data_IF_506311743698
#
_entry.id   IF_506311743698
#
_cell.length_a   1.000
_cell.length_b   1.000
_cell.length_c   1.000
_cell.angle_alpha   90.00
_cell.angle_beta   90.00
_cell.angle_gamma   90.00
#
_symmetry.space_group_name_H-M   'P 1'
#
loop_
_entity.id
_entity.type
_entity.pdbx_description
1 polymer ?
#
# COMPACT_ATOMS: atom_id res chain seq x y z
N UNK A 1 -15.09 -28.23 21.23
CA UNK A 1 -13.61 -28.31 21.60
C UNK A 1 -13.09 -26.96 21.51
N UNK A 2 -12.41 -27.11 20.09
CA UNK A 2 -11.19 -25.77 19.51
C UNK A 2 -11.65 -24.51 19.94
N UNK A 3 -12.97 -24.51 19.40
CA UNK A 3 -13.78 -22.92 20.21
C UNK A 3 -13.37 -22.55 21.21
N UNK A 4 -13.92 -23.43 22.46
CA UNK A 4 -13.79 -23.66 23.90
C UNK A 4 -12.50 -23.53 24.29
N UNK A 5 -11.37 -24.15 23.53
CA UNK A 5 -10.22 -24.00 23.89
C UNK A 5 -9.52 -22.62 23.78
N UNK A 6 -10.09 -21.49 22.72
CA UNK A 6 -9.54 -20.46 22.06
C UNK A 6 -10.58 -19.53 23.31
N UNK A 7 -11.66 -20.10 23.51
CA UNK A 7 -12.19 -19.19 24.72
C UNK A 7 -11.49 -19.05 26.08
N UNK A 8 -11.01 -20.22 26.67
CA UNK A 8 -10.48 -20.39 28.07
C UNK A 8 -8.84 -20.09 27.63
N UNK A 9 -8.31 -20.46 26.32
CA UNK A 9 -6.67 -19.62 26.33
C UNK A 9 -7.09 -17.54 26.17
N UNK A 10 -8.00 -17.35 26.03
CA UNK A 10 -8.04 -15.95 25.79
C UNK A 10 -8.27 -15.54 27.24
N UNK A 11 -9.38 -16.23 28.31
CA UNK A 11 -9.77 -15.92 29.61
C UNK A 11 -8.09 -15.97 30.42
N UNK A 12 -7.44 -16.42 30.17
CA UNK A 12 -6.01 -16.16 31.00
C UNK A 12 -5.03 -14.51 31.30
N UNK A 13 -4.68 -13.97 32.01
CA UNK A 13 -3.92 -13.03 32.06
C UNK A 13 -2.70 -13.00 31.59
N UNK A 14 -2.47 -12.03 30.91
CA UNK A 14 -1.49 -11.69 30.35
C UNK A 14 -0.13 -11.98 31.08
N UNK A 15 -0.33 -11.67 32.48
CA UNK A 15 1.20 -11.90 33.16
C UNK A 15 1.53 -13.21 33.15
N UNK A 16 -0.01 -14.26 33.16
CA UNK A 16 0.40 -16.05 33.02
C UNK A 16 1.25 -16.45 31.47
N UNK A 17 1.70 -15.55 30.97
CA UNK A 17 2.40 -15.66 29.90
C UNK A 17 3.82 -15.14 29.93
N UNK A 18 4.14 -13.94 30.54
CA UNK A 18 4.89 -13.14 30.64
C UNK A 18 6.19 -13.71 31.97
N UNK A 19 5.25 -13.61 33.10
CA UNK A 19 6.33 -14.08 34.39
C UNK A 19 7.24 -14.92 33.98
N UNK A 20 6.32 -16.03 33.54
CA UNK A 20 7.52 -17.67 33.70
C UNK A 20 8.82 -17.46 32.53
N UNK A 21 9.08 -16.24 32.05
CA UNK A 21 10.19 -16.09 31.08
C UNK A 21 11.21 -15.09 31.83
N UNK A 22 10.25 -14.59 33.18
CA UNK A 22 11.61 -14.32 34.58
C UNK A 22 11.91 -15.31 35.56
N UNK A 23 11.52 -16.35 35.79
CA UNK A 23 11.88 -17.35 36.59
C UNK A 23 13.35 -17.59 36.20
N UNK A 24 14.10 -18.17 37.62
CA UNK A 24 15.07 -18.97 37.09
C UNK A 24 16.02 -19.99 37.03
N UNK A 25 14.02 -20.56 37.38
CA UNK A 25 14.30 -21.93 36.78
C UNK A 25 13.45 -22.51 35.37
N UNK A 26 14.29 -23.20 34.78
CA UNK A 26 14.16 -23.59 32.83
C UNK A 26 12.82 -24.50 33.15
N UNK A 27 11.77 -24.19 32.27
CA UNK A 27 10.82 -24.65 32.43
C UNK A 27 10.67 -26.44 32.10
N UNK A 28 9.61 -26.99 32.56
CA UNK A 28 9.42 -28.31 32.55
C UNK A 28 9.68 -28.62 31.19
N UNK A 29 10.39 -29.99 30.60
CA UNK A 29 10.61 -30.40 29.16
C UNK A 29 8.91 -30.73 28.11
N UNK A 30 8.18 -31.00 29.08
CA UNK A 30 6.84 -30.71 28.65
C UNK A 30 6.06 -30.00 27.82
N UNK A 31 6.44 -28.67 28.80
CA UNK A 31 5.73 -26.97 28.74
C UNK A 31 6.78 -26.62 27.26
N UNK A 32 7.92 -27.02 27.24
CA UNK A 32 9.07 -26.75 26.39
C UNK A 32 8.47 -27.24 24.93
N UNK A 33 7.75 -28.42 24.84
CA UNK A 33 7.65 -29.39 23.59
C UNK A 33 6.15 -29.17 23.12
N UNK A 34 5.58 -27.94 24.09
CA UNK A 34 4.27 -27.45 23.64
C UNK A 34 4.24 -25.98 23.32
N UNK A 35 5.27 -25.61 23.34
CA UNK A 35 6.05 -24.20 23.31
C UNK A 35 6.85 -24.43 21.29
N UNK A 36 7.21 -25.41 21.85
CA UNK A 36 7.65 -25.57 20.43
C UNK A 36 6.91 -26.39 19.27
N UNK A 37 5.93 -26.58 19.42
CA UNK A 37 4.78 -27.08 18.90
C UNK A 37 4.13 -25.94 18.30
N UNK A 38 3.47 -24.86 19.02
CA UNK A 38 3.05 -23.88 18.99
C UNK A 38 4.21 -22.74 18.01
N UNK A 39 5.02 -23.03 18.13
CA UNK A 39 5.88 -21.98 17.11
C UNK A 39 6.06 -22.69 15.66
N UNK A 40 5.84 -24.14 15.59
CA UNK A 40 6.15 -24.62 14.19
C UNK A 40 4.28 -24.60 13.50
N UNK A 41 3.21 -24.24 14.31
CA UNK A 41 1.96 -24.31 13.85
C UNK A 41 1.42 -22.81 13.15
N UNK A 42 2.50 -22.16 13.58
CA UNK A 42 2.61 -20.64 13.24
C UNK A 42 3.61 -20.42 12.17
N UNK A 43 4.64 -21.82 11.71
CA UNK A 43 5.56 -21.42 10.89
C UNK A 43 6.56 -20.92 11.18
N UNK A 44 6.89 -20.77 12.28
CA UNK A 44 8.08 -19.79 12.51
C UNK A 44 9.47 -21.02 12.58
N UNK A 45 10.38 -20.26 12.01
CA UNK A 45 11.66 -20.94 11.50
C UNK A 45 12.57 -20.95 12.77
N UNK A 46 12.53 -22.54 13.21
CA UNK A 46 13.46 -22.96 14.39
C UNK A 46 14.65 -23.65 13.66
N UNK A 47 16.06 -23.64 14.34
CA UNK A 47 17.01 -24.10 13.97
C UNK A 47 17.10 -26.10 14.58
N UNK A 48 17.87 -26.47 14.14
CA UNK A 48 17.12 -28.13 14.14
C UNK A 48 17.62 -28.64 15.00
N UNK A 49 18.55 -27.86 15.84
CA UNK A 49 19.01 -28.54 17.03
C UNK A 49 18.90 -27.33 17.88
N UNK A 50 18.09 -27.00 19.30
CA UNK A 50 17.89 -26.38 19.78
C UNK A 50 17.47 -26.38 21.48
N UNK A 51 18.47 -26.11 21.97
CA UNK A 51 18.55 -26.08 23.43
C UNK A 51 17.18 -25.75 23.97
N UNK A 52 16.65 -26.58 25.29
CA UNK A 52 15.11 -26.41 26.23
C UNK A 52 15.43 -24.53 26.19
N UNK A 53 16.54 -24.46 26.70
CA UNK A 53 16.95 -22.75 27.26
C UNK A 53 16.81 -21.50 26.28
N UNK A 54 17.19 -22.35 25.13
CA UNK A 54 17.38 -21.43 24.21
C UNK A 54 16.03 -21.33 23.45
N UNK A 55 15.62 -22.20 23.34
CA UNK A 55 13.94 -22.47 22.90
C UNK A 55 13.23 -21.68 23.75
N UNK A 56 13.27 -21.67 24.72
CA UNK A 56 11.77 -20.67 25.82
C UNK A 56 12.71 -19.52 26.01
N UNK A 57 13.79 -19.22 26.22
CA UNK A 57 14.25 -17.98 26.13
C UNK A 57 14.41 -17.29 24.97
N UNK A 58 15.14 -17.45 24.37
CA UNK A 58 15.40 -16.84 22.83
C UNK A 58 13.82 -17.37 21.95
N UNK A 59 13.68 -18.23 21.67
CA UNK A 59 12.51 -18.35 20.43
C UNK A 59 11.35 -17.99 20.79
N UNK A 60 10.78 -18.70 22.30
CA UNK A 60 9.17 -18.30 22.83
C UNK A 60 9.07 -17.01 23.35
N UNK A 61 10.17 -16.53 24.28
CA UNK A 61 10.55 -15.31 25.03
C UNK A 61 10.39 -14.00 24.00
N UNK A 62 10.88 -13.87 23.34
CA UNK A 62 11.25 -12.86 22.12
C UNK A 62 9.27 -13.20 21.30
N UNK A 63 9.40 -14.23 20.73
CA UNK A 63 7.91 -14.12 20.19
C UNK A 63 6.71 -14.00 20.71
N UNK A 64 6.56 -14.30 22.19
CA UNK A 64 5.26 -14.08 23.03
C UNK A 64 5.32 -12.96 23.41
N UNK A 65 6.50 -12.30 23.61
CA UNK A 65 6.97 -10.93 23.95
C UNK A 65 6.48 -9.90 22.55
N UNK A 66 6.97 -10.40 21.56
CA UNK A 66 6.45 -9.68 20.52
C UNK A 66 4.70 -9.53 19.95
N UNK A 67 4.22 -10.54 20.64
CA UNK A 67 3.11 -10.73 19.90
C UNK A 67 1.89 -10.77 21.08
N UNK A 68 2.11 -10.81 22.67
CA UNK A 68 1.45 -10.22 23.73
C UNK A 68 1.71 -8.70 24.15
N UNK A 69 3.78 -8.98 24.40
CA UNK A 69 4.05 -7.85 24.74
C UNK A 69 4.12 -5.64 24.22
N UNK A 70 4.16 -6.03 22.78
CA UNK A 70 4.50 -4.67 22.28
C UNK A 70 2.53 -4.00 22.00
N UNK A 71 1.56 -4.71 22.12
CA UNK A 71 0.38 -4.05 22.28
C UNK A 71 0.31 -2.92 23.72
N UNK A 72 0.40 -1.60 23.29
CA UNK A 72 0.16 -0.51 24.49
C UNK A 72 -1.15 -0.23 24.55
N UNK A 73 -2.02 -0.22 24.50
CA UNK A 73 -3.16 -0.56 24.95
C UNK A 73 -3.04 -1.94 24.97
N UNK A 74 -3.14 -2.19 26.52
CA UNK A 74 -3.24 -3.53 26.92
C UNK A 74 -3.57 -5.24 25.83
N UNK A 75 -3.70 -5.71 26.48
CA UNK A 75 -4.85 -7.08 26.36
C UNK A 75 -5.95 -6.20 26.49
N UNK A 76 -6.65 -5.77 25.51
CA UNK A 76 -7.75 -4.99 26.12
C UNK A 76 -8.77 -5.95 25.32
N UNK A 77 -8.96 -6.89 26.22
CA UNK A 77 -10.32 -7.03 26.27
C UNK A 77 -11.30 -5.96 26.68
N UNK A 78 -11.90 -5.43 25.53
CA UNK A 78 -12.52 -4.89 25.65
C UNK A 78 -14.56 -5.35 24.79
N UNK A 79 -15.31 -5.85 25.28
CA UNK A 79 -16.53 -5.52 24.74
C UNK A 79 -17.13 -5.52 23.06
N UNK A 80 -15.89 -6.64 22.98
CA UNK A 80 -16.29 -6.94 21.18
C UNK A 80 -16.62 -8.62 21.05
N UNK A 81 -17.94 -8.56 20.33
CA UNK A 81 -18.56 -10.62 20.46
C UNK A 81 -17.91 -11.33 19.31
N UNK A 82 -16.25 -11.02 19.02
CA UNK A 82 -15.83 -11.89 17.98
C UNK A 82 -14.82 -11.99 18.81
N UNK A 83 -13.91 -12.95 18.09
CA UNK A 83 -12.33 -13.66 19.06
C UNK A 83 -11.50 -12.99 18.17
N UNK A 84 -10.66 -11.85 18.45
CA UNK A 84 -9.14 -11.34 18.01
C UNK A 84 -8.08 -11.70 18.81
N UNK A 85 -7.29 -11.92 18.49
CA UNK A 85 -6.28 -12.70 19.33
C UNK A 85 -5.36 -13.58 18.59
N UNK A 86 -4.05 -13.60 18.87
CA UNK A 86 -2.72 -14.54 18.83
C UNK A 86 -3.19 -15.90 18.65
N UNK A 87 -4.18 -16.04 18.81
CA UNK A 87 -4.77 -18.04 19.16
C UNK A 87 -5.58 -18.10 18.30
N UNK A 88 -6.58 -16.72 17.81
CA UNK A 88 -8.46 -16.90 17.06
C UNK A 88 -8.86 -17.68 16.03
N UNK A 89 -7.70 -18.18 15.15
CA UNK A 89 -7.72 -18.35 13.73
C UNK A 89 -6.66 -20.01 13.64
N UNK A 90 -7.64 -20.94 13.62
CA UNK A 90 -7.10 -22.36 13.41
C UNK A 90 -6.81 -22.40 11.78
N UNK A 91 -7.20 -21.62 10.75
CA UNK A 91 -6.90 -21.39 9.23
C UNK A 91 -5.74 -20.78 9.05
N UNK A 92 -4.68 -20.17 10.01
CA UNK A 92 -3.45 -19.62 9.01
C UNK A 92 -2.51 -20.66 9.79
N UNK A 93 -2.56 -21.20 10.30
CA UNK A 93 -1.74 -22.74 11.05
C UNK A 93 -1.03 -23.75 10.08
N UNK A 94 0.02 -23.89 10.66
CA UNK A 94 1.26 -24.66 9.03
C UNK A 94 0.39 -26.27 9.06
N UNK A 95 0.47 -26.88 8.03
CA UNK A 95 0.11 -28.15 8.42
C UNK A 95 2.00 -28.72 7.73
N UNK A 96 2.28 -27.59 7.06
CA UNK A 96 4.03 -28.61 7.03
C UNK A 96 4.91 -29.25 8.28
N UNK A 97 4.22 -28.83 8.73
CA UNK A 97 4.84 -29.65 10.44
C UNK A 97 4.01 -30.29 11.57
N UNK A 98 2.98 -30.97 10.49
CA UNK A 98 2.14 -31.15 11.72
C UNK A 98 2.12 -32.74 12.47
N UNK A 99 3.33 -33.53 11.57
CA UNK A 99 3.79 -34.95 12.25
C UNK A 99 4.52 -34.39 13.31
N UNK A 100 5.61 -33.77 13.21
CA UNK A 100 6.64 -32.77 14.41
C UNK A 100 5.44 -32.42 15.38
N UNK A 101 4.52 -31.30 15.23
CA UNK A 101 3.62 -31.23 16.20
C UNK A 101 2.81 -32.27 17.20
N UNK A 102 2.58 -33.21 15.92
CA UNK A 102 1.87 -34.20 17.13
C UNK A 102 2.83 -35.50 17.63
N UNK A 103 3.82 -35.20 17.43
CA UNK A 103 5.45 -36.16 18.31
C UNK A 103 5.46 -35.14 19.44
N UNK A 104 5.59 -34.11 19.03
CA UNK A 104 5.85 -33.12 20.37
C UNK A 104 4.46 -33.24 21.82
N UNK A 105 3.11 -33.28 20.83
CA UNK A 105 2.20 -33.10 21.95
C UNK A 105 2.07 -34.54 22.39
N UNK A 106 2.44 -35.65 22.17
CA UNK A 106 2.97 -37.04 22.50
C UNK A 106 4.16 -37.07 23.37
N UNK A 107 4.96 -36.34 23.57
CA UNK A 107 6.22 -36.58 24.23
C UNK A 107 5.63 -35.67 25.44
N UNK A 108 4.85 -34.44 25.64
CA UNK A 108 4.41 -33.50 26.57
C UNK A 108 3.54 -34.29 27.32
N UNK A 109 2.47 -35.03 26.86
CA UNK A 109 1.36 -36.36 26.89
C UNK A 109 2.22 -37.41 28.21
N UNK A 110 3.06 -37.73 27.77
CA UNK A 110 4.07 -39.01 28.20
C UNK A 110 4.82 -38.21 29.33
N UNK A 111 5.32 -36.77 29.25
CA UNK A 111 6.42 -36.74 30.28
C UNK A 111 5.60 -35.58 31.38
N UNK A 112 4.47 -35.22 30.97
CA UNK A 112 3.61 -34.54 31.93
C UNK A 112 2.03 -34.75 31.91
N UNK A 113 1.50 -35.79 32.01
CA UNK A 113 0.18 -36.77 31.78
C UNK A 113 -0.96 -35.42 32.80
N UNK A 114 -2.42 -35.37 32.49
CA UNK A 114 -3.11 -34.81 32.88
C UNK A 114 -3.23 -34.61 34.61
N UNK A 115 -3.06 -32.95 35.26
CA UNK A 115 -2.95 -32.94 36.43
C UNK A 115 -1.05 -33.18 37.14
N UNK A 116 -0.29 -33.37 36.31
CA UNK A 116 1.19 -32.57 36.72
C UNK A 116 1.50 -31.87 37.24
N UNK A 117 1.70 -31.29 38.42
CA UNK A 117 2.53 -30.06 38.98
C UNK A 117 3.28 -29.22 37.97
N UNK A 118 3.62 -29.30 37.08
CA UNK A 118 4.05 -27.98 36.22
C UNK A 118 2.95 -27.28 35.63
N UNK A 119 2.13 -27.89 35.21
CA UNK A 119 0.82 -27.17 34.52
C UNK A 119 0.16 -26.66 35.84
N UNK A 120 -0.11 -26.84 36.18
CA UNK A 120 -0.55 -26.19 38.36
C UNK A 120 0.16 -24.98 38.43
N UNK A 121 1.32 -25.47 38.24
CA UNK A 121 2.21 -23.54 38.42
C UNK A 121 1.96 -23.05 37.04
N UNK A 122 1.82 -23.35 35.97
CA UNK A 122 1.69 -23.00 34.50
C UNK A 122 0.36 -22.33 33.89
N UNK A 123 -0.61 -22.04 34.39
CA UNK A 123 -2.14 -22.44 33.90
C UNK A 123 -2.14 -22.11 32.71
N UNK A 124 -1.64 -20.96 32.21
CA UNK A 124 -1.96 -20.21 30.69
C UNK A 124 -1.58 -21.35 29.84
N UNK A 125 -0.03 -22.19 29.92
CA UNK A 125 0.17 -22.66 29.32
C UNK A 125 -0.19 -24.52 29.21
N UNK A 126 -1.57 -24.63 30.19
CA UNK A 126 -2.05 -26.12 30.07
C UNK A 126 -3.55 -25.55 29.41
N UNK A 127 -3.42 -24.70 29.41
CA UNK A 127 -4.52 -23.93 28.39
C UNK A 127 -3.88 -24.13 26.71
N UNK A 128 -2.50 -23.70 26.91
CA UNK A 128 -2.09 -23.91 25.66
C UNK A 128 -1.77 -24.94 25.12
N UNK A 129 -1.85 -26.27 25.93
CA UNK A 129 -1.50 -27.35 25.49
C UNK A 129 -3.06 -28.30 24.95
N UNK A 130 -3.92 -27.87 25.97
CA UNK A 130 -5.11 -27.99 25.09
C UNK A 130 -5.46 -27.47 24.06
N UNK A 131 -5.52 -26.26 23.49
CA UNK A 131 -5.29 -25.70 22.47
C UNK A 131 -4.60 -26.11 21.04
N UNK A 132 -3.42 -26.47 21.41
CA UNK A 132 -2.61 -26.94 20.29
C UNK A 132 -3.04 -28.47 20.28
N UNK A 133 -3.42 -28.96 20.82
CA UNK A 133 -4.03 -30.71 20.50
C UNK A 133 -5.31 -30.22 19.95
N UNK A 134 -6.24 -29.71 20.15
CA UNK A 134 -7.48 -28.77 19.36
C UNK A 134 -6.82 -28.93 17.89
N UNK A 135 -5.86 -27.84 17.80
CA UNK A 135 -5.51 -27.51 16.49
C UNK A 135 -4.41 -28.52 15.76
N UNK A 136 -4.00 -29.49 16.39
CA UNK A 136 -3.39 -30.76 16.03
C UNK A 136 -4.60 -31.71 15.24
N UNK A 137 -5.47 -31.83 15.73
CA UNK A 137 -6.29 -32.67 15.50
C UNK A 137 -7.25 -31.94 14.58
N UNK A 138 -7.39 -30.80 14.66
CA UNK A 138 -8.46 -30.10 13.62
C UNK A 138 -7.93 -29.81 11.90
N UNK A 139 -6.20 -29.95 12.02
CA UNK A 139 -5.58 -30.05 10.97
C UNK A 139 -5.34 -31.28 10.05
N UNK A 140 -5.16 -32.08 11.53
CA UNK A 140 -5.07 -33.63 11.07
C UNK A 140 -6.51 -34.30 10.31
N UNK A 141 -7.85 -34.14 11.20
CA UNK A 141 -8.56 -33.98 10.20
C UNK A 141 -9.19 -33.43 8.80
N UNK A 142 -8.55 -32.20 8.59
CA UNK A 142 -8.89 -31.58 7.32
C UNK A 142 -7.78 -31.84 6.55
N UNK A 143 -6.41 -32.00 6.85
CA UNK A 143 -5.28 -32.83 5.76
C UNK A 143 -5.51 -34.27 5.34
N UNK A 144 -6.19 -35.21 6.12
CA UNK A 144 -5.77 -36.74 5.98
C UNK A 144 -7.22 -37.36 6.16
N UNK A 145 -8.31 -36.24 6.73
CA UNK A 145 -9.10 -37.41 6.79
C UNK A 145 -10.86 -36.36 6.50
N UNK A 146 -10.84 -35.55 5.43
CA UNK A 146 -11.62 -34.86 5.02
C UNK A 146 -11.77 -34.60 3.69
N UNK A 147 -10.98 -35.18 2.72
CA UNK A 147 -10.44 -35.23 1.53
C UNK A 147 -10.97 -36.55 0.88
N UNK A 148 -11.32 -37.61 2.17
CA UNK A 148 -12.00 -39.33 1.65
C UNK A 148 -13.16 -39.03 1.58
N UNK A 149 -13.77 -38.35 2.38
CA UNK A 149 -15.52 -38.42 2.54
C UNK A 149 -16.23 -37.59 1.77
N UNK A 150 -16.99 -38.45 1.48
CA UNK A 150 -18.47 -38.35 0.65
C UNK A 150 -19.23 -37.37 1.34
N UNK A 151 -18.83 -35.59 0.80
CA UNK A 151 -19.40 -34.66 1.51
C UNK A 151 -18.29 -33.19 2.00
N UNK A 152 -17.42 -34.20 1.42
CA UNK A 152 -16.23 -32.87 1.78
C UNK A 152 -16.19 -31.59 1.09
N UNK A 153 -17.13 -31.21 -0.26
CA UNK A 153 -17.66 -29.91 -0.05
C UNK A 153 -18.60 -28.78 0.40
N UNK A 154 -19.50 -30.03 1.26
CA UNK A 154 -20.40 -29.44 2.08
C UNK A 154 -19.80 -28.99 3.35
N UNK A 155 -18.68 -30.16 3.98
CA UNK A 155 -18.25 -30.04 5.18
C UNK A 155 -17.11 -28.96 5.08
N UNK A 156 -16.63 -28.83 3.92
CA UNK A 156 -15.19 -27.67 3.75
C UNK A 156 -16.48 -26.42 3.21
N UNK A 157 -17.36 -26.34 2.82
CA UNK A 157 -18.36 -25.21 2.79
C UNK A 157 -18.63 -25.12 4.04
N UNK A 158 -18.82 -25.55 5.18
CA UNK A 158 -19.43 -25.65 6.39
C UNK A 158 -18.19 -24.87 7.32
N UNK A 159 -17.39 -25.23 7.05
CA UNK A 159 -15.59 -25.65 7.82
C UNK A 159 -14.89 -24.22 7.32
N UNK A 160 -14.86 -23.75 6.01
CA UNK A 160 -14.59 -22.59 4.98
C UNK A 160 -15.09 -21.66 5.93
N UNK A 161 -14.45 -20.36 6.93
CA UNK A 161 -15.02 -19.55 7.36
C UNK A 161 -16.05 -19.00 6.58
N UNK A 162 -17.16 -18.58 6.52
CA UNK A 162 -18.16 -17.43 6.38
C UNK A 162 -17.12 -16.51 5.15
N UNK A 163 -17.69 -16.29 4.03
CA UNK A 163 -17.69 -14.90 3.06
C UNK A 163 -17.51 -14.16 4.48
N UNK A 164 -17.07 -13.13 5.15
CA UNK A 164 -17.49 -12.41 6.53
C UNK A 164 -17.34 -11.14 5.82
N UNK A 165 -19.19 -10.82 6.11
CA UNK A 165 -19.57 -9.65 6.51
C UNK A 165 -19.09 -8.46 7.97
N UNK A 166 -17.73 -8.64 7.86
CA UNK A 166 -17.60 -8.35 9.39
C UNK A 166 -18.18 -6.54 9.52
N UNK A 167 -18.82 -6.72 10.43
CA UNK A 167 -19.42 -4.56 10.74
C UNK A 167 -17.75 -3.98 11.16
N UNK A 168 -16.86 -4.33 11.02
CA UNK A 168 -15.42 -3.58 11.50
C UNK A 168 -14.11 -4.09 10.19
N UNK A 169 -14.26 -2.96 9.06
CA UNK A 169 -13.21 -3.03 8.25
C UNK A 169 -12.01 -3.78 8.61
N UNK A 170 -11.88 -4.94 7.30
CA UNK A 170 -10.92 -5.48 7.58
C UNK A 170 -9.70 -4.89 6.59
N UNK A 171 -10.15 -4.38 5.06
CA UNK A 171 -9.60 -3.45 4.33
C UNK A 171 -9.37 -2.06 4.90
N UNK A 172 -8.52 -1.25 5.13
CA UNK A 172 -8.75 0.66 4.90
C UNK A 172 -8.04 0.57 3.79
N UNK A 173 -9.00 1.65 3.50
CA UNK A 173 -8.63 2.95 2.03
C UNK A 173 -7.74 4.36 3.08
N UNK A 174 -6.29 4.32 2.44
CA UNK A 174 -5.46 5.08 2.62
C UNK A 174 -5.31 5.91 1.23
N UNK A 175 -4.44 7.46 1.84
CA UNK A 175 -4.70 8.36 0.73
C UNK A 175 -3.23 8.86 1.03
N UNK A 176 -2.49 9.14 0.31
CA UNK A 176 -1.27 9.52 0.10
C UNK A 176 -1.53 11.62 -0.08
N UNK A 177 -0.64 12.42 0.24
CA UNK A 177 -0.58 13.39 -0.05
C UNK A 177 -0.68 13.61 -1.07
N UNK A 178 -0.58 13.34 -2.12
CA UNK A 178 -0.46 13.35 -4.05
C UNK A 178 -2.00 12.97 -4.49
N UNK A 179 -3.08 12.29 -3.06
CA UNK A 179 -4.22 11.76 -3.65
C UNK A 179 -4.16 10.33 -4.11
N UNK A 180 -3.16 9.49 -4.06
CA UNK A 180 -3.15 8.36 -4.29
C UNK A 180 -3.24 6.91 -3.35
N UNK A 181 -4.45 6.29 -4.01
CA UNK A 181 -5.46 5.68 -3.34
C UNK A 181 -4.44 3.95 -2.90
N UNK A 182 -4.18 3.98 -1.79
CA UNK A 182 -4.19 2.47 -1.07
C UNK A 182 -4.64 1.87 -0.36
N UNK A 183 -4.15 0.40 -0.03
CA UNK A 183 -4.98 -0.52 0.55
C UNK A 183 -4.73 -0.92 2.07
N UNK A 184 -4.56 -0.95 3.35
CA UNK A 184 -3.85 -1.47 4.18
C UNK A 184 -5.30 -2.73 4.55
N UNK A 185 -4.61 -3.96 4.78
CA UNK A 185 -5.20 -5.01 5.11
C UNK A 185 -4.51 -5.27 6.11
N UNK A 186 -5.68 -4.99 7.68
CA UNK A 186 -5.38 -5.01 9.10
C UNK A 186 -4.62 -6.78 9.26
N UNK A 187 -5.46 -7.90 8.50
CA UNK A 187 -5.32 -9.16 9.17
C UNK A 187 -3.69 -9.59 8.89
N UNK A 188 -3.89 -9.13 7.47
CA UNK A 188 -2.21 -9.88 7.09
C UNK A 188 -1.00 -8.91 7.28
N UNK A 189 -1.72 -7.56 7.12
CA UNK A 189 -0.68 -6.36 7.72
C UNK A 189 0.13 -6.12 6.22
N UNK A 190 -0.73 -5.95 6.06
CA UNK A 190 0.18 -5.82 4.11
C UNK A 190 -0.99 -4.81 3.55
N UNK A 191 0.14 -3.86 2.66
CA UNK A 191 -0.50 -2.83 1.82
C UNK A 191 -0.77 -3.25 -0.02
N UNK A 192 -1.60 -3.37 -0.49
CA UNK A 192 -1.95 -3.29 -1.60
C UNK A 192 -2.57 -2.00 -2.71
N UNK A 193 -1.76 -1.81 -3.80
CA UNK A 193 -2.00 -0.54 -4.76
C UNK A 193 -3.52 -0.42 -4.89
N UNK A 194 -3.87 -1.95 -5.50
CA UNK A 194 -4.66 -1.57 -6.10
C UNK A 194 -5.87 -2.73 -5.16
N UNK A 195 -7.45 -1.90 -5.73
CA UNK A 195 -8.59 -2.23 -4.70
C UNK A 195 -8.66 -3.71 -4.77
N UNK A 196 -8.01 -4.34 -3.54
CA UNK A 196 -9.03 -5.94 -3.01
C UNK A 196 -10.54 -6.18 -3.48
N UNK A 197 -10.50 -6.95 -3.99
CA UNK A 197 -12.61 -7.95 -4.83
C UNK A 197 -12.64 -8.11 -3.16
N UNK A 198 -12.30 -8.37 -2.34
CA UNK A 198 -13.23 -8.08 -0.56
C UNK A 198 -12.97 -7.09 -0.10
N UNK A 199 -13.01 -6.00 -0.74
CA UNK A 199 -12.83 -4.56 0.25
C UNK A 199 -14.13 -4.09 0.59
N UNK A 200 -14.12 -3.90 2.15
CA UNK A 200 -15.01 -3.80 2.89
C UNK A 200 -14.86 -1.90 3.38
N UNK A 201 -13.68 -1.64 3.21
CA UNK A 201 -13.43 -0.35 3.85
C UNK A 201 -14.19 0.78 3.61
N UNK A 202 -14.99 0.48 2.52
CA UNK A 202 -15.47 1.67 1.92
C UNK A 202 -16.14 2.53 2.55
N UNK A 203 -16.43 2.16 3.73
CA UNK A 203 -17.35 3.27 4.77
C UNK A 203 -16.91 3.66 5.78
N UNK A 204 -15.31 3.97 5.29
CA UNK A 204 -14.41 4.28 6.49
C UNK A 204 -13.63 5.23 5.92
N UNK A 205 -13.68 6.70 6.01
CA UNK A 205 -13.34 7.40 5.46
C UNK A 205 -11.76 7.27 6.07
N UNK A 206 -10.78 7.95 5.32
CA UNK A 206 -9.36 8.08 6.07
C UNK A 206 -8.84 8.45 7.11
N UNK A 207 -10.04 9.87 7.43
CA UNK A 207 -9.78 10.54 8.79
C UNK A 207 -10.51 10.01 9.72
N UNK A 208 -11.28 9.25 9.37
CA UNK A 208 -12.02 8.28 10.33
C UNK A 208 -10.83 7.18 10.85
N UNK A 209 -9.69 6.70 10.40
CA UNK A 209 -8.77 5.20 10.58
C UNK A 209 -8.59 5.58 11.87
N UNK A 210 -9.01 4.48 13.20
CA UNK A 210 -8.26 4.78 14.24
C UNK A 210 -6.55 5.15 14.08
N UNK A 211 -5.95 5.95 15.07
CA UNK A 211 -4.87 6.13 15.09
C UNK A 211 -3.57 5.03 15.69
N UNK A 212 -4.15 4.05 16.38
CA UNK A 212 -3.41 2.30 16.40
C UNK A 212 -2.99 2.16 14.78
N UNK A 213 -4.37 1.84 14.13
CA UNK A 213 -4.40 1.23 12.54
C UNK A 213 -3.43 2.45 12.26
N UNK A 214 -3.14 3.60 11.86
CA UNK A 214 -2.33 4.65 11.10
C UNK A 214 -1.64 4.56 11.43
N UNK A 215 -0.66 4.13 12.55
CA UNK A 215 0.62 3.35 13.04
C UNK A 215 0.96 2.20 12.25
N UNK A 216 0.29 1.20 12.62
CA UNK A 216 0.46 0.11 11.81
C UNK A 216 0.83 0.63 10.53
N UNK A 217 0.24 0.88 9.74
CA UNK A 217 -0.02 1.66 8.17
C UNK A 217 1.66 2.05 8.30
N UNK A 218 1.87 3.07 9.06
CA UNK A 218 2.77 4.06 8.19
C UNK A 218 4.07 2.63 8.84
N UNK A 219 4.20 2.12 9.71
CA UNK A 219 5.28 0.79 10.01
C UNK A 219 5.35 0.10 8.62
N UNK A 220 4.15 -0.24 8.11
CA UNK A 220 3.98 -0.98 7.19
C UNK A 220 4.94 -0.68 5.52
N UNK A 221 4.64 0.69 5.70
CA UNK A 221 4.96 1.55 4.62
C UNK A 221 6.54 1.22 5.06
N UNK A 222 7.03 2.26 5.87
CA UNK A 222 8.40 2.38 5.70
C UNK A 222 9.18 0.59 6.16
N UNK A 223 8.63 0.17 6.09
CA UNK A 223 9.07 -1.50 6.51
C UNK A 223 9.42 -2.10 4.77
N UNK A 224 8.22 -1.72 4.11
CA UNK A 224 7.94 -2.14 2.14
C UNK A 224 8.96 -0.86 1.49
N UNK A 225 9.72 -0.78 1.20
CA UNK A 225 10.78 0.00 0.78
C UNK A 225 10.15 0.18 -1.21
N UNK A 226 10.17 -1.19 -2.04
CA UNK A 226 9.18 -1.53 -2.95
C UNK A 226 7.70 -0.63 -3.23
N UNK A 227 6.89 -0.59 -2.34
CA UNK A 227 5.38 -0.30 -2.41
C UNK A 227 5.57 1.36 -2.35
N UNK A 228 6.58 1.88 -1.53
CA UNK A 228 6.70 3.37 -1.26
C UNK A 228 7.15 4.04 -2.68
N UNK A 229 8.31 3.14 -2.94
CA UNK A 229 8.51 3.53 -5.11
C UNK A 229 7.74 3.79 -5.54
N UNK A 230 6.43 2.80 -5.60
CA UNK A 230 5.20 2.67 -6.78
C UNK A 230 4.73 3.79 -6.15
N UNK A 231 4.30 3.97 -5.13
CA UNK A 231 3.58 4.76 -4.57
C UNK A 231 4.02 6.47 -5.04
N UNK A 232 5.26 6.77 -4.84
CA UNK A 232 5.78 8.00 -5.52
C UNK A 232 5.54 7.73 -7.11
N UNK A 233 6.20 6.58 -7.31
CA UNK A 233 5.70 6.57 -9.20
C UNK A 233 4.49 7.46 -9.75
N UNK A 234 3.14 6.36 -9.16
CA UNK A 234 2.27 6.69 -9.48
C UNK A 234 1.81 8.46 -8.85
N UNK A 235 2.03 8.65 -8.04
CA UNK A 235 2.09 10.20 -7.50
C UNK A 235 2.29 11.34 -8.73
N UNK A 236 3.81 11.05 -9.35
CA UNK A 236 4.08 11.75 -10.37
C UNK A 236 3.50 11.58 -11.28
N UNK A 237 3.11 10.57 -11.75
CA UNK A 237 2.19 10.19 -13.15
C UNK A 237 1.09 11.03 -12.73
N UNK A 238 -0.05 10.95 -11.62
CA UNK A 238 -0.96 11.40 -11.64
C UNK A 238 -0.79 13.21 -11.60
N UNK A 239 0.23 13.66 -11.19
CA UNK A 239 0.49 15.23 -11.04
C UNK A 239 0.80 15.57 -12.24
N UNK A 240 1.46 14.44 -13.17
CA UNK A 240 1.91 15.02 -14.37
C UNK A 240 0.44 14.97 -15.08
N UNK A 241 -0.21 13.95 -15.37
CA UNK A 241 -1.46 13.91 -15.99
C UNK A 241 -2.58 15.24 -15.67
N UNK A 242 -2.42 15.71 -14.33
CA UNK A 242 -2.99 16.49 -14.48
C UNK A 242 -2.64 17.96 -14.56
N UNK A 243 -1.38 18.33 -14.41
CA UNK A 243 -1.00 19.30 -15.58
C UNK A 243 -1.06 19.09 -16.79
N UNK A 244 -1.66 18.10 -17.66
CA UNK A 244 -1.50 17.38 -18.91
C UNK A 244 -3.24 18.07 -19.10
N UNK A 245 -3.70 18.20 -18.31
CA UNK A 245 -5.42 18.13 -18.15
C UNK A 245 -5.89 19.64 -18.21
N UNK A 246 -5.03 20.03 -17.80
CA UNK A 246 -4.93 21.54 -17.40
C UNK A 246 -4.13 22.34 -18.28
N UNK A 247 -3.50 21.92 -18.98
CA UNK A 247 -2.78 22.21 -20.32
C UNK A 247 -3.46 23.05 -21.21
N UNK A 248 -3.93 24.22 -21.51
CA UNK A 248 -4.69 25.31 -22.80
C UNK A 248 -3.99 25.15 -23.84
N UNK A 249 -4.24 24.46 -24.69
CA UNK A 249 -2.96 24.29 -26.06
C UNK A 249 -3.92 25.01 -26.85
N UNK A 250 -3.05 25.91 -27.44
CA UNK A 250 -3.52 26.94 -28.68
C UNK A 250 -3.02 26.00 -30.20
N UNK A 251 -3.90 26.07 -31.04
CA UNK A 251 -3.23 25.48 -32.15
C UNK A 251 -3.16 26.78 -33.02
N UNK A 252 -1.48 26.67 -33.56
CA UNK A 252 -0.78 27.69 -34.40
C UNK A 252 -1.00 27.53 -36.03
N UNK A 253 -0.76 28.40 -36.74
CA UNK A 253 -0.59 28.26 -38.24
C UNK A 253 0.20 28.73 -37.96
N UNK A 254 1.51 28.07 -38.78
CA UNK A 254 2.89 28.52 -39.49
C UNK A 254 2.79 29.29 -40.79
N UNK A 255 2.74 30.70 -41.46
CA UNK A 255 2.93 30.89 -42.60
C UNK A 255 3.78 30.00 -43.56
N UNK A 256 4.78 30.31 -43.03
CA UNK A 256 6.14 30.13 -43.95
C UNK A 256 6.57 28.37 -44.39
N UNK A 257 6.15 27.80 -43.20
CA UNK A 257 6.31 25.96 -43.19
C UNK A 257 4.59 25.79 -44.18
N UNK A 258 3.35 26.08 -43.94
CA UNK A 258 2.34 25.72 -44.09
C UNK A 258 1.61 24.71 -43.26
N UNK A 259 2.31 24.68 -41.79
CA UNK A 259 2.25 23.27 -40.98
C UNK A 259 1.58 23.90 -39.68
N UNK A 260 0.57 22.91 -39.25
CA UNK A 260 0.06 23.61 -37.88
C UNK A 260 0.49 23.19 -37.04
N UNK A 261 0.71 23.73 -35.41
CA UNK A 261 1.55 23.17 -34.52
C UNK A 261 1.05 23.73 -33.35
N UNK A 262 0.83 23.35 -32.11
CA UNK A 262 0.21 23.00 -31.03
C UNK A 262 1.24 23.91 -29.74
N UNK A 263 0.45 24.93 -29.29
CA UNK A 263 1.61 25.65 -28.45
C UNK A 263 0.44 25.93 -27.21
N UNK A 264 1.67 24.92 -25.77
CA UNK A 264 1.06 24.98 -23.99
C UNK A 264 1.25 26.58 -23.77
N UNK A 265 0.52 27.15 -23.57
CA UNK A 265 0.33 28.73 -22.94
C UNK A 265 0.82 28.38 -21.34
N UNK A 266 0.36 27.54 -20.69
CA UNK A 266 1.30 27.20 -18.98
C UNK A 266 2.76 26.85 -19.59
N UNK A 267 2.69 25.72 -19.57
CA UNK A 267 4.38 24.98 -19.88
C UNK A 267 4.68 25.32 -21.10
N UNK A 268 4.80 26.41 -21.96
CA UNK A 268 5.93 26.86 -22.58
C UNK A 268 6.13 25.88 -23.89
N UNK A 269 5.37 24.66 -24.13
CA UNK A 269 5.46 23.64 -25.19
C UNK A 269 5.16 23.63 -25.79
N UNK A 270 6.43 23.32 -27.39
CA UNK A 270 5.75 23.05 -28.63
C UNK A 270 5.54 22.01 -29.31
N UNK A 271 4.43 21.22 -29.64
CA UNK A 271 4.30 20.14 -30.09
C UNK A 271 3.62 20.30 -32.10
N UNK A 272 4.24 19.48 -32.48
CA UNK A 272 4.03 19.31 -34.10
C UNK A 272 2.77 18.39 -34.52
N UNK A 273 2.31 18.02 -33.56
CA UNK A 273 1.22 16.66 -33.94
C UNK A 273 -0.16 17.11 -32.68
N UNK A 274 -1.34 17.36 -32.47
CA UNK A 274 -2.24 17.82 -31.53
C UNK A 274 -1.60 16.50 -30.36
N UNK A 275 -1.90 17.40 -29.22
CA UNK A 275 -1.29 16.83 -27.90
C UNK A 275 -3.07 16.16 -27.72
N UNK A 276 -2.83 14.85 -26.47
CA UNK A 276 -3.98 13.99 -26.45
C UNK A 276 -5.06 14.46 -25.37
N UNK A 277 -4.89 15.17 -24.91
CA UNK A 277 -5.26 16.46 -23.59
C UNK A 277 -5.16 17.70 -23.81
N UNK A 278 -6.31 18.11 -23.20
CA UNK A 278 -6.28 19.71 -22.74
C UNK A 278 -7.47 20.69 -23.50
N UNK A 279 -8.07 21.77 -23.46
CA UNK A 279 -8.52 22.78 -24.01
C UNK A 279 -7.92 23.48 -24.97
N UNK A 280 -8.58 22.98 -26.19
CA UNK A 280 -8.39 23.38 -27.57
C UNK A 280 -8.73 24.76 -27.92
N UNK A 281 -7.69 25.80 -28.29
CA UNK A 281 -8.03 26.92 -29.05
C UNK A 281 -8.04 27.05 -30.49
N UNK A 282 -8.73 27.11 -31.08
CA UNK A 282 -8.40 27.17 -32.66
C UNK A 282 -7.31 28.55 -32.76
N UNK A 283 -6.79 28.55 -33.52
CA UNK A 283 -6.17 29.91 -34.16
C UNK A 283 -6.81 30.65 -34.90
N UNK A 284 -7.73 30.57 -35.24
CA UNK A 284 -8.79 31.47 -36.20
C UNK A 284 -9.90 32.25 -34.56
N UNK A 285 -10.06 31.50 -33.38
CA UNK A 285 -10.75 32.00 -32.60
C UNK A 285 -9.99 32.98 -31.34
N UNK A 286 -8.71 32.25 -31.17
CA UNK A 286 -7.40 32.73 -30.38
C UNK A 286 -7.29 34.33 -30.21
N UNK A 287 -7.36 34.88 -29.59
CA UNK A 287 -7.58 36.48 -29.02
C UNK A 287 -5.57 36.29 -29.08
N UNK A 288 -4.81 35.56 -28.24
CA UNK A 288 -3.82 35.85 -27.99
C UNK A 288 -2.98 35.61 -29.90
N UNK A 289 -3.12 34.58 -30.12
CA UNK A 289 -2.84 34.54 -31.85
C UNK A 289 -2.78 35.97 -32.63
N UNK A 290 -4.41 36.29 -32.10
CA UNK A 290 -4.30 37.42 -33.10
C UNK A 290 -3.92 38.99 -32.75
N UNK A 291 -3.35 38.98 -31.56
CA UNK A 291 -2.79 39.64 -31.07
C UNK A 291 -1.38 39.54 -31.30
N UNK A 292 -0.89 38.66 -31.65
CA UNK A 292 0.73 38.61 -31.73
C UNK A 292 0.95 38.62 -33.65
N UNK A 293 -0.10 38.42 -34.36
CA UNK A 293 -0.36 38.97 -35.35
C UNK A 293 -0.19 40.10 -35.73
N UNK A 294 -1.04 40.97 -34.65
CA UNK A 294 -1.36 42.78 -34.55
C UNK A 294 0.42 42.81 -34.57
N UNK A 295 0.59 42.37 -33.67
CA UNK A 295 2.24 42.83 -33.40
C UNK A 295 3.23 42.86 -34.09
N UNK A 296 3.33 41.72 -34.43
CA UNK A 296 4.37 41.58 -35.84
C UNK A 296 4.20 42.38 -37.19
N UNK A 297 2.82 42.50 -37.50
CA UNK A 297 2.54 43.29 -38.64
C UNK A 297 2.55 45.05 -38.00
N UNK A 298 2.37 44.98 -36.86
CA UNK A 298 2.66 46.88 -36.45
C UNK A 298 4.21 46.67 -37.12
N UNK A 299 4.86 45.79 -36.38
CA UNK A 299 6.63 46.20 -36.36
C UNK A 299 7.03 46.00 -37.41
N UNK A 300 6.73 45.06 -38.85
CA UNK A 300 6.98 44.43 -40.15
C UNK A 300 6.71 46.21 -40.56
N UNK A 301 5.28 46.72 -40.50
CA UNK A 301 4.97 48.41 -40.87
C UNK A 301 5.92 49.14 -40.60
N UNK A 302 6.58 49.45 -39.32
CA UNK A 302 7.27 50.55 -38.55
C UNK A 302 8.50 50.50 -39.20
N UNK A 303 8.91 49.17 -39.54
CA UNK A 303 10.51 48.83 -40.34
C UNK A 303 10.46 49.04 -41.61
N UNK A 304 9.25 49.41 -42.49
CA UNK A 304 8.88 49.12 -43.84
C UNK A 304 8.84 50.79 -43.66
N UNK A 305 8.66 51.52 -43.08
CA UNK A 305 7.76 53.28 -42.64
C UNK A 305 9.56 53.53 -42.16
N UNK A 306 10.37 53.09 -41.30
CA UNK A 306 11.78 53.46 -41.21
C UNK A 306 12.56 53.68 -42.65
N UNK A 307 12.28 52.15 -42.91
CA UNK A 307 13.03 52.06 -44.66
C UNK A 307 12.81 53.05 -45.56
N UNK A 308 11.23 53.69 -45.55
CA UNK A 308 11.23 54.11 -46.69
C UNK A 308 11.65 55.86 -46.36
N UNK A 309 10.87 56.08 -45.32
CA UNK A 309 12.26 57.26 -44.95
C UNK A 309 12.95 57.56 -45.27
N UNK A 310 14.05 56.48 -44.98
CA UNK A 310 15.33 56.94 -44.77
C UNK A 310 15.92 56.61 -46.53
N UNK A 311 15.05 56.05 -47.35
CA UNK A 311 15.05 55.98 -48.67
C UNK A 311 14.75 57.59 -49.01
N UNK A 312 13.32 58.02 -49.20
CA UNK A 312 13.26 59.30 -49.22
C UNK A 312 14.20 60.14 -48.67
N UNK A 313 14.74 60.44 -47.75
CA UNK A 313 15.94 61.35 -47.02
C UNK A 313 17.40 60.92 -48.16
N UNK A 314 17.38 59.85 -48.71
CA UNK A 314 18.95 59.59 -49.67
C UNK A 314 18.24 59.92 -50.76
N UNK A 315 16.85 60.16 -51.05
CA UNK A 315 16.51 61.08 -52.39
C UNK A 315 16.84 62.20 -52.29
N UNK A 316 16.77 62.83 -51.36
CA UNK A 316 16.59 64.23 -51.13
C UNK A 316 17.88 64.50 -50.85
N UNK A 317 18.79 64.11 -50.70
CA UNK A 317 20.29 64.12 -50.63
C UNK A 317 21.06 64.08 -52.33
N UNK A 318 20.10 63.56 -52.82
CA UNK A 318 20.99 63.51 -54.27
C UNK A 318 20.23 64.19 -54.90
N UNK A 319 21.24 65.03 -55.83
CA UNK A 319 21.28 66.18 -56.49
C UNK A 319 20.05 65.89 -57.83
N UNK A 320 19.21 66.47 -58.18
CA UNK A 320 17.74 66.32 -58.83
C UNK A 320 18.71 67.25 -60.03
N UNK A 321 19.00 66.09 -60.88
CA UNK A 321 19.02 66.65 -62.24
C UNK A 321 17.67 66.87 -62.76
N UNK A 322 17.20 68.43 -62.99
CA UNK A 322 15.92 68.85 -63.72
C UNK A 322 16.81 70.18 -64.04
N UNK A 323 17.10 70.13 -65.91
CA UNK A 323 16.95 71.56 -66.97
C UNK A 323 18.37 71.50 -67.75
N UNK A 324 17.82 70.63 -68.81
CA UNK A 324 18.33 71.30 -70.74
C UNK A 324 17.39 71.05 -71.45
N UNK A 325 16.49 71.61 -71.35
CA UNK A 325 15.92 72.21 -72.48
C UNK A 325 14.22 73.52 -72.43
N UNK A 326 14.88 74.16 -72.72
CA UNK A 326 16.14 75.41 -73.69
C UNK A 326 14.96 76.74 -74.13
N UNK A 327 16.29 77.57 -73.72
CA UNK A 327 15.60 78.87 -74.89
C UNK A 327 17.63 79.89 -74.45
N UNK A 328 17.83 79.92 -75.77
CA UNK A 328 19.12 80.63 -75.90
C UNK A 328 19.21 80.31 -77.72
N UNK A 329 18.61 80.37 -78.72
CA UNK A 329 19.38 81.50 -80.17
C UNK A 329 18.86 83.17 -80.43
N UNK A 330 19.96 83.63 -79.89
CA UNK A 330 20.11 84.91 -80.32
C UNK A 330 20.67 84.94 -82.16
N UNK A 331 20.42 86.08 -82.97
CA UNK A 331 21.04 86.32 -83.94
C UNK A 331 20.71 87.61 -83.52
#
# INVERSE_FOLDING_TARGET
MLHECIIALQEQPKKQFIDPLSWDMSPHKAVVSIVEAVLLLFDVPLPSQIEDEDMWRACWGLWIVKNIDAHSSGWEWMSHNEPIGLFTKPYALSVSNLDRVCELLRIATLLAPFGHRCWHHLPAYACLKEWTGACAAYLHMVEHCLPEFEGYDAVQKLVTPPKRTPKENVWFRCETQDGIDYFYNRLYQSITLDRPEDFDGAHVAPKNIPAVIRELIAETLQANVSIRLELEQRGKQKIHTQLLEQDEWVECFDRQTQTKYYYSIRHYKISSTPPDHGVFESYRESFAYAAVLRLQAAYRRRRLDQKTQVRKAKRGTLPSFASFAGKGRKV
#
